data_IF_844211517838
#
_entry.id   IF_844211517838
#
_cell.length_a   1.000
_cell.length_b   1.000
_cell.length_c   1.000
_cell.angle_alpha   90.00
_cell.angle_beta   90.00
_cell.angle_gamma   90.00
#
_symmetry.space_group_name_H-M   'P 1'
#
loop_
_entity.id
_entity.type
_entity.pdbx_description
1 polymer ?
#
# COMPACT_ATOMS: atom_id res chain seq x y z
N UNK A 1 13.62 -13.52 14.49
CA UNK A 1 11.86 -13.59 14.26
C UNK A 1 11.81 -12.71 12.62
N UNK A 2 13.21 -12.00 12.05
CA UNK A 2 13.43 -11.82 10.76
C UNK A 2 12.91 -12.57 9.83
N UNK A 3 13.42 -13.94 9.67
CA UNK A 3 13.14 -14.56 9.11
C UNK A 3 11.89 -15.70 9.07
N UNK A 4 11.06 -15.38 9.52
CA UNK A 4 10.04 -15.85 10.07
C UNK A 4 9.00 -15.23 9.28
N UNK A 5 9.50 -13.55 9.72
CA UNK A 5 8.58 -12.19 9.25
C UNK A 5 8.38 -12.60 7.68
N UNK A 6 9.76 -12.54 6.72
CA UNK A 6 10.13 -12.30 5.38
C UNK A 6 8.91 -13.61 4.94
N UNK A 7 9.91 -14.47 5.47
CA UNK A 7 9.19 -15.81 4.95
C UNK A 7 7.42 -16.39 4.58
N UNK A 8 6.56 -15.47 6.15
CA UNK A 8 5.58 -15.23 6.01
C UNK A 8 4.85 -14.28 5.08
N UNK A 9 5.89 -13.22 5.08
CA UNK A 9 5.25 -12.21 3.58
C UNK A 9 5.28 -12.90 2.38
N UNK A 10 6.88 -13.55 2.11
CA UNK A 10 6.68 -14.03 0.98
C UNK A 10 5.83 -15.20 0.56
N UNK A 11 5.51 -16.40 1.62
CA UNK A 11 4.44 -17.03 1.43
C UNK A 11 3.09 -16.48 1.11
N UNK A 12 2.67 -15.40 1.85
CA UNK A 12 1.48 -14.88 1.36
C UNK A 12 1.50 -13.71 -0.05
N UNK A 13 2.38 -13.33 -0.65
CA UNK A 13 2.68 -12.86 -1.30
C UNK A 13 2.51 -13.98 -2.79
N UNK A 14 3.57 -15.07 -2.54
CA UNK A 14 2.92 -16.14 -3.30
C UNK A 14 1.88 -16.72 -3.29
N UNK A 15 1.02 -16.80 -2.61
CA UNK A 15 -0.61 -17.70 -2.37
C UNK A 15 -1.38 -16.33 -2.95
N UNK A 16 -1.36 -14.75 -2.66
CA UNK A 16 -2.24 -13.75 -3.67
C UNK A 16 -1.66 -13.68 -5.15
N UNK A 17 -0.38 -13.52 -5.38
CA UNK A 17 0.14 -13.45 -6.91
C UNK A 17 0.72 -14.33 -7.34
N UNK A 18 0.37 -15.26 -6.70
CA UNK A 18 0.91 -16.89 -8.03
C UNK A 18 2.70 -16.85 -7.77
N UNK A 19 2.65 -17.94 -7.92
CA UNK A 19 4.24 -18.70 -8.03
C UNK A 19 5.17 -18.19 -9.08
N UNK A 20 4.75 -17.54 -10.22
CA UNK A 20 5.18 -16.48 -11.43
C UNK A 20 5.52 -15.17 -11.01
N UNK A 21 5.67 -14.58 -9.11
CA UNK A 21 6.19 -13.46 -9.28
C UNK A 21 6.34 -12.38 -9.85
N UNK A 22 4.94 -11.95 -10.36
CA UNK A 22 4.93 -11.23 -10.90
C UNK A 22 4.04 -10.33 -9.90
N UNK A 23 3.92 -9.14 -9.74
CA UNK A 23 3.37 -8.43 -8.75
C UNK A 23 2.31 -7.02 -9.35
N UNK A 24 1.85 -6.56 -8.53
CA UNK A 24 1.37 -4.86 -9.04
C UNK A 24 2.18 -4.21 -7.78
N UNK A 25 2.74 -2.98 -7.95
CA UNK A 25 3.38 -2.04 -6.92
C UNK A 25 2.74 -0.43 -7.82
N UNK A 26 2.89 0.14 -6.74
CA UNK A 26 2.77 1.94 -6.68
C UNK A 26 4.19 2.18 -7.41
N UNK A 27 4.03 2.46 -8.79
CA UNK A 27 5.21 2.96 -9.67
C UNK A 27 5.32 4.57 -9.32
N UNK A 28 4.22 5.35 -8.66
CA UNK A 28 4.56 6.93 -8.65
C UNK A 28 2.90 7.20 -8.06
N UNK A 29 3.55 8.16 -7.22
CA UNK A 29 2.01 9.31 -6.15
C UNK A 29 2.64 10.54 -7.06
N UNK A 30 1.66 11.58 -7.67
CA UNK A 30 1.99 12.86 -7.90
C UNK A 30 0.47 13.41 -7.47
N UNK A 31 0.80 14.44 -7.12
CA UNK A 31 0.41 15.78 -6.86
C UNK A 31 -0.30 16.72 -7.77
N UNK A 32 -1.56 16.42 -8.81
CA UNK A 32 -2.00 17.68 -9.76
C UNK A 32 -3.42 18.08 -9.78
N UNK A 33 -3.92 19.00 -9.64
CA UNK A 33 -4.89 19.99 -9.60
C UNK A 33 -5.72 20.28 -8.48
N UNK A 34 -4.75 19.59 -6.84
CA UNK A 34 -5.55 19.36 -5.86
C UNK A 34 -5.89 17.86 -5.73
N UNK A 35 -5.33 16.70 -6.35
CA UNK A 35 -5.67 15.33 -6.61
C UNK A 35 -4.52 14.62 -5.94
N UNK A 36 -4.35 13.62 -5.19
CA UNK A 36 -3.55 12.41 -5.65
C UNK A 36 -3.39 11.79 -6.25
N UNK A 37 -2.73 11.57 -7.87
CA UNK A 37 -2.54 10.48 -8.35
C UNK A 37 -2.03 9.59 -8.37
N UNK A 38 -2.42 8.37 -8.37
CA UNK A 38 -1.21 7.04 -7.99
C UNK A 38 -0.90 6.08 -9.38
N UNK A 39 -0.15 6.03 -9.45
CA UNK A 39 -0.07 5.02 -10.73
C UNK A 39 0.64 3.89 -10.50
N UNK A 40 0.53 2.71 -11.03
CA UNK A 40 0.87 0.72 -10.91
C UNK A 40 1.18 0.86 -11.78
N UNK A 41 2.65 -0.36 -11.55
CA UNK A 41 3.46 -1.35 -12.63
C UNK A 41 3.00 -2.31 -11.88
N UNK A 42 3.18 -3.65 -12.92
CA UNK A 42 3.72 -4.80 -12.93
C UNK A 42 5.33 -5.15 -12.50
N UNK A 43 5.62 -5.56 -11.91
CA UNK A 43 7.53 -6.07 -11.93
C UNK A 43 7.15 -7.25 -11.73
N UNK A 44 8.23 -7.96 -12.75
CA UNK A 44 8.37 -9.47 -12.50
C UNK A 44 9.75 -9.60 -11.12
N UNK A 45 9.94 -10.10 -10.20
CA UNK A 45 10.83 -10.36 -9.24
C UNK A 45 11.84 -10.35 -10.08
N UNK A 46 12.31 -11.27 -11.35
CA UNK A 46 13.40 -11.26 -11.62
C UNK A 46 13.93 -9.58 -12.16
N UNK A 47 13.77 -8.70 -12.21
CA UNK A 47 15.04 -7.54 -12.69
C UNK A 47 14.10 -7.53 -13.91
N UNK A 48 13.45 -7.71 -14.46
CA UNK A 48 12.09 -7.20 -15.47
C UNK A 48 12.08 -5.41 -15.50
N UNK A 49 12.09 -4.97 -16.84
CA UNK A 49 11.22 -3.46 -16.03
C UNK A 49 10.01 -3.11 -15.70
N UNK A 50 9.54 -2.29 -14.74
CA UNK A 50 8.03 -2.39 -14.61
C UNK A 50 6.93 -1.99 -15.77
N UNK A 51 6.56 -2.80 -15.64
CA UNK A 51 5.17 -2.43 -17.10
C UNK A 51 4.18 -1.59 -16.87
N UNK A 52 4.01 -0.85 -16.79
CA UNK A 52 2.33 0.49 -16.27
C UNK A 52 0.91 -0.60 -16.24
N UNK A 53 0.48 -0.91 -15.58
CA UNK A 53 -0.80 -1.43 -15.54
C UNK A 53 -2.19 -0.67 -15.06
N UNK A 54 -3.35 -0.72 -15.48
CA UNK A 54 -4.45 -0.32 -15.36
C UNK A 54 -5.16 -0.81 -14.02
N UNK A 55 -5.59 0.21 -12.59
CA UNK A 55 -6.16 -0.08 -11.55
C UNK A 55 -6.90 -0.23 -11.89
N UNK A 56 -8.01 -1.69 -11.17
CA UNK A 56 -9.48 -1.46 -11.60
C UNK A 56 -10.32 -1.92 -10.18
N UNK A 57 -11.26 -1.57 -9.84
CA UNK A 57 -12.29 -2.47 -8.96
C UNK A 57 -12.39 -3.81 -9.13
N UNK A 58 -12.83 -4.79 -7.88
CA UNK A 58 -12.89 -6.10 -8.60
C UNK A 58 -15.18 -6.08 -8.51
N UNK A 59 -15.69 -4.68 -8.19
CA UNK A 59 -17.21 -4.73 -7.86
C UNK A 59 -17.67 -3.71 -9.44
N UNK A 60 -16.15 -3.26 -9.90
CA UNK A 60 -16.45 -2.49 -10.88
C UNK A 60 -17.17 -0.97 -10.32
N UNK A 61 -17.18 -0.80 -8.83
CA UNK A 61 -17.79 0.68 -8.22
C UNK A 61 -16.02 1.62 -8.03
N UNK A 62 -16.42 2.35 -7.24
CA UNK A 62 -15.34 3.43 -6.98
C UNK A 62 -14.56 2.56 -6.19
N UNK A 63 -12.92 3.10 -6.37
CA UNK A 63 -12.10 2.28 -5.24
C UNK A 63 -12.56 3.08 -3.74
N UNK A 64 -12.03 1.73 -2.80
CA UNK A 64 -12.34 2.04 -1.53
C UNK A 64 -11.13 1.81 -0.66
N UNK A 65 -11.31 1.95 0.74
CA UNK A 65 -10.24 1.66 1.38
C UNK A 65 -8.75 2.37 1.35
N UNK A 66 -8.72 3.57 0.43
CA UNK A 66 -7.65 5.00 1.11
C UNK A 66 -8.21 5.44 2.55
N UNK A 67 -7.42 6.02 3.00
CA UNK A 67 -7.31 6.88 4.09
C UNK A 67 -6.36 7.64 4.39
N UNK A 68 -6.47 9.27 4.70
CA UNK A 68 -5.88 10.11 4.75
C UNK A 68 -5.47 10.05 6.61
N UNK A 69 -4.21 10.37 6.79
CA UNK A 69 -4.07 9.94 8.60
C UNK A 69 -3.05 11.29 8.50
N UNK A 70 -3.57 12.07 9.66
CA UNK A 70 -2.74 13.45 10.35
C UNK A 70 -1.94 12.63 11.03
N UNK A 71 -0.87 13.22 11.55
CA UNK A 71 -0.35 12.71 12.73
C UNK A 71 -0.52 13.28 14.02
N UNK A 72 -0.97 14.42 14.25
CA UNK A 72 -1.55 15.16 15.29
C UNK A 72 -2.97 14.42 15.28
N UNK A 73 -3.91 13.71 14.67
CA UNK A 73 -5.04 13.11 14.94
C UNK A 73 -4.79 11.77 15.08
N UNK A 74 -5.39 11.37 16.42
CA UNK A 74 -5.56 9.91 16.33
C UNK A 74 -6.17 8.90 15.41
N UNK A 75 -7.10 9.88 14.59
CA UNK A 75 -7.72 8.92 13.72
C UNK A 75 -7.12 8.82 11.90
N UNK A 76 -7.45 7.74 11.53
CA UNK A 76 -7.92 8.05 10.16
C UNK A 76 -9.02 8.25 9.18
N UNK A 77 -8.99 9.17 8.10
CA UNK A 77 -10.12 9.17 8.03
C UNK A 77 -10.49 8.41 6.36
N UNK A 78 -11.65 8.20 5.92
CA UNK A 78 -11.55 7.55 4.61
C UNK A 78 -11.31 8.92 3.25
N UNK A 79 -10.91 8.53 2.18
CA UNK A 79 -9.99 9.21 1.63
C UNK A 79 -10.66 8.72 0.17
N UNK A 80 -12.17 9.44 -0.39
CA UNK A 80 -12.49 9.24 -1.37
C UNK A 80 -11.67 8.94 -2.69
N UNK A 81 -11.97 8.06 -3.55
CA UNK A 81 -11.08 7.95 -4.64
C UNK A 81 -12.00 7.55 -6.06
N UNK A 82 -11.04 7.72 -7.18
CA UNK A 82 -12.13 7.18 -8.50
C UNK A 82 -10.59 6.73 -9.84
N UNK A 83 -10.83 6.12 -10.13
CA UNK A 83 -10.33 5.57 -11.16
C UNK A 83 -10.73 6.25 -12.77
N UNK A 84 -9.57 7.17 -13.09
CA UNK A 84 -9.18 8.03 -14.09
C UNK A 84 -8.20 7.52 -14.99
N UNK A 85 -8.18 6.74 -15.65
CA UNK A 85 -7.65 6.18 -16.79
C UNK A 85 -6.81 5.40 -16.78
N UNK A 86 -5.24 5.37 -16.22
CA UNK A 86 -4.54 4.79 -15.60
C UNK A 86 -3.86 4.90 -13.96
N UNK A 87 -4.66 5.42 -13.39
CA UNK A 87 -4.26 6.12 -12.51
C UNK A 87 -5.80 5.80 -11.19
N UNK A 88 -5.21 6.10 -10.10
CA UNK A 88 -6.45 6.55 -8.94
C UNK A 88 -5.94 7.67 -8.43
N UNK A 89 -7.16 8.62 -8.69
CA UNK A 89 -7.04 10.43 -8.47
C UNK A 89 -8.02 9.80 -6.89
N UNK A 90 -7.35 10.88 -6.09
CA UNK A 90 -7.74 10.90 -4.78
C UNK A 90 -7.80 12.59 -4.59
N UNK A 91 -8.64 12.93 -3.88
CA UNK A 91 -8.84 14.72 -3.89
C UNK A 91 -8.39 14.86 -2.75
N UNK A 92 -6.94 15.51 -2.30
CA UNK A 92 -6.37 16.31 -1.31
C UNK A 92 -7.73 16.82 -0.41
N UNK A 93 -8.15 17.08 0.92
CA UNK A 93 -8.87 17.76 1.80
C UNK A 93 -8.15 19.29 2.02
N UNK A 94 -8.94 20.38 2.59
CA UNK A 94 -8.24 21.35 2.50
C UNK A 94 -6.95 20.96 3.16
N UNK A 95 -7.42 20.75 4.66
CA UNK A 95 -6.10 21.14 5.74
C UNK A 95 -4.93 19.15 4.89
N UNK A 96 -4.43 20.02 4.24
CA UNK A 96 -3.15 18.75 4.20
C UNK A 96 -2.97 17.55 4.78
N UNK A 97 -3.03 16.58 4.68
CA UNK A 97 -2.87 15.08 5.50
C UNK A 97 -1.33 14.89 5.82
N UNK A 98 -1.05 14.02 6.75
CA UNK A 98 0.55 13.59 6.62
C UNK A 98 0.56 12.55 5.62
N UNK A 99 0.27 11.63 5.41
CA UNK A 99 0.33 10.36 4.82
C UNK A 99 -1.11 10.15 3.89
N UNK A 100 -1.01 9.11 2.89
CA UNK A 100 -1.69 8.50 2.46
C UNK A 100 -1.78 6.99 2.44
N UNK A 101 -2.78 6.40 2.92
CA UNK A 101 -2.88 4.80 3.20
C UNK A 101 -3.53 4.04 2.13
N UNK A 102 -3.27 3.02 1.68
CA UNK A 102 -4.38 2.47 1.13
C UNK A 102 -4.15 0.60 1.89
N UNK A 103 -4.93 0.15 2.16
CA UNK A 103 -5.35 -1.62 2.67
C UNK A 103 -6.46 -2.07 2.70
N UNK A 104 -5.52 -3.10 2.52
CA UNK A 104 -7.26 -4.52 2.55
C UNK A 104 -7.95 -4.53 3.60
N UNK A 105 -9.31 -3.99 3.84
CA UNK A 105 -9.56 -4.04 5.09
C UNK A 105 -10.22 -5.59 5.26
N UNK A 106 -10.26 -6.76 6.32
CA UNK A 106 -11.11 -8.32 6.50
C UNK A 106 -12.21 -8.38 5.61
N UNK A 107 -12.75 -7.35 4.57
CA UNK A 107 -13.66 -7.39 4.01
C UNK A 107 -13.74 -6.63 2.44
N UNK A 108 -12.74 -7.30 2.00
CA UNK A 108 -12.37 -6.72 0.08
C UNK A 108 -13.57 -6.83 -0.68
N UNK A 109 -14.81 -7.26 -0.24
CA UNK A 109 -15.92 -7.23 -1.10
C UNK A 109 -16.50 -6.20 -1.97
N UNK A 110 -15.81 -4.47 -1.88
CA UNK A 110 -15.99 -3.41 -1.67
C UNK A 110 -14.75 -2.49 -2.61
N UNK A 111 -14.86 -1.66 -3.51
CA UNK A 111 -13.76 -1.22 -3.94
C UNK A 111 -12.20 -1.58 -3.65
N UNK A 112 -12.16 -3.05 -4.09
CA UNK A 112 -10.47 -3.70 -3.18
C UNK A 112 -10.00 -3.63 -5.26
N UNK A 113 -9.21 -2.66 -5.04
CA UNK A 113 -8.17 -2.38 -6.00
C UNK A 113 -7.47 -3.58 -6.80
N UNK A 114 -7.27 -3.79 -8.23
CA UNK A 114 -6.69 -5.13 -8.99
C UNK A 114 -6.14 -4.56 -10.13
N UNK A 115 -5.30 -5.23 -10.27
CA UNK A 115 -4.85 -5.39 -11.70
C UNK A 115 -5.78 -5.91 -13.17
N UNK A 116 -5.47 -5.37 -14.15
CA UNK A 116 -5.96 -5.85 -15.20
C UNK A 116 -6.73 -7.18 -15.56
N UNK A 117 -5.82 -8.35 -14.42
CA UNK A 117 -6.02 -9.66 -14.64
C UNK A 117 -6.27 -10.39 -13.05
N UNK A 118 -7.06 -9.10 -12.36
CA UNK A 118 -7.96 -9.32 -11.34
C UNK A 118 -6.98 -9.90 -10.34
N UNK A 119 -5.28 -9.22 -9.67
CA UNK A 119 -4.39 -9.38 -8.75
C UNK A 119 -4.49 -8.29 -8.10
N UNK A 120 -5.08 -8.23 -6.56
CA UNK A 120 -5.08 -7.22 -5.98
C UNK A 120 -3.64 -6.37 -5.93
N UNK A 121 -4.02 -4.92 -5.98
CA UNK A 121 -3.07 -3.74 -5.90
C UNK A 121 -2.65 -3.87 -4.67
N UNK A 122 -1.03 -4.21 -4.27
CA UNK A 122 -0.46 -4.49 -2.90
C UNK A 122 -1.03 -2.88 -1.70
N UNK A 123 -1.10 -3.43 -0.42
CA UNK A 123 -1.52 -2.41 0.82
C UNK A 123 0.06 -1.50 0.52
N UNK A 124 -0.15 0.15 0.90
CA UNK A 124 0.82 0.83 1.20
C UNK A 124 0.37 2.20 1.90
N UNK A 125 1.81 2.70 2.75
CA UNK A 125 1.70 3.90 3.28
C UNK A 125 2.67 4.76 2.20
N UNK A 126 2.37 6.03 2.32
CA UNK A 126 3.20 7.13 1.30
C UNK A 126 3.00 8.61 2.82
N UNK A 127 4.43 9.06 2.85
CA UNK A 127 4.52 10.03 3.21
C UNK A 127 4.35 11.35 2.76
N UNK A 128 3.32 12.17 2.75
CA UNK A 128 3.30 13.68 1.84
C UNK A 128 3.81 14.24 2.09
N UNK A 129 4.76 14.59 3.00
CA UNK A 129 5.68 15.40 3.83
C UNK A 129 6.83 15.27 2.90
N UNK A 130 7.72 14.04 3.00
CA UNK A 130 8.76 13.18 2.51
C UNK A 130 8.72 12.62 1.34
N UNK A 131 7.71 12.51 0.53
CA UNK A 131 7.07 11.99 -0.91
C UNK A 131 7.96 10.76 -0.98
N UNK A 132 7.78 9.95 0.12
CA UNK A 132 8.48 8.90 -0.51
C UNK A 132 7.22 7.66 0.48
N UNK A 133 7.55 6.38 -0.05
CA UNK A 133 6.70 5.13 0.57
C UNK A 133 7.49 4.73 2.50
N UNK A 134 6.43 4.92 3.59
CA UNK A 134 6.75 4.28 4.79
C UNK A 134 6.88 2.85 4.27
N UNK A 135 7.64 2.07 4.30
CA UNK A 135 8.52 1.33 4.52
C UNK A 135 7.78 0.76 5.87
N UNK A 136 7.28 -0.55 6.14
CA UNK A 136 6.65 -1.26 7.13
C UNK A 136 8.20 -1.73 8.19
N UNK A 137 7.63 -0.46 9.21
CA UNK A 137 8.86 -0.74 10.45
C UNK A 137 8.89 -2.01 10.80
N UNK A 138 9.80 -3.03 10.71
CA UNK A 138 9.76 -4.08 11.66
C UNK A 138 10.28 -3.68 12.68
N UNK A 139 10.38 -3.55 14.01
CA UNK A 139 10.65 -3.18 14.81
C UNK A 139 11.66 -4.09 15.70
N UNK A 140 12.72 -3.96 15.73
CA UNK A 140 13.90 -5.37 16.44
C UNK A 140 13.41 -4.94 17.72
N UNK A 141 12.54 -5.98 18.40
CA UNK A 141 12.44 -5.61 19.87
C UNK A 141 13.52 -5.25 20.57
N UNK A 142 13.65 -4.70 21.39
CA UNK A 142 14.83 -4.73 22.14
C UNK A 142 15.09 -5.90 22.95
N UNK A 143 16.23 -5.73 23.19
CA UNK A 143 16.99 -6.89 23.97
C UNK A 143 16.58 -6.54 24.97
N UNK A 144 16.18 -8.00 25.79
CA UNK A 144 15.90 -7.73 27.64
C UNK A 144 16.83 -8.20 28.23
N UNK A 145 17.66 -6.86 28.61
CA UNK A 145 19.06 -7.04 29.35
C UNK A 145 18.80 -7.60 30.96
N UNK A 146 19.50 -9.20 30.05
CA UNK A 146 19.59 -10.19 31.52
C UNK A 146 20.36 -9.24 32.38
N UNK A 147 20.06 -8.90 33.28
CA UNK A 147 20.50 -8.61 34.53
C UNK A 147 20.81 -9.62 35.75
N UNK A 148 21.91 -9.91 35.70
CA UNK A 148 22.75 -10.60 36.74
C UNK A 148 22.39 -10.56 37.76
N UNK A 149 21.62 -12.18 38.42
CA UNK A 149 21.02 -12.51 39.58
C UNK A 149 22.32 -13.26 39.80
N UNK A 150 23.28 -12.62 41.06
CA UNK A 150 23.88 -13.70 41.72
C UNK A 150 23.38 -13.78 42.99
N UNK A 151 23.88 -15.41 43.47
CA UNK A 151 23.52 -15.93 44.45
C UNK A 151 24.90 -16.31 45.02
#
# INVERSE_FOLDING_TARGET
>A
KKLVASRLFDAACALLYGGDNVQPMVERIEERDGMLCVSYATVARQGANPVPCTPLTLDGGDPGEFEFVWRDAMCAVPAPATVEGAEVCIPLPERRPDILRYAWRNNPSRGLLVDGRGTPMPPFAYDLKRGAMIEPSVRAGGDVDAGTGRA
#
